data_IF_526832352949
#
_entry.id   IF_526832352949
#
_cell.length_a   1.000
_cell.length_b   1.000
_cell.length_c   1.000
_cell.angle_alpha   90.00
_cell.angle_beta   90.00
_cell.angle_gamma   90.00
#
_symmetry.space_group_name_H-M   'P 1'
#
loop_
_entity.id
_entity.type
_entity.pdbx_description
1 polymer ?
#
# COMPACT_ATOMS: atom_id res chain seq x y z
N UNK A 1 -8.41 -7.91 -21.15
CA UNK A 1 -7.89 -6.47 -20.81
C UNK A 1 -7.13 -5.92 -19.92
N UNK A 2 -6.05 -5.77 -20.23
CA UNK A 2 -5.40 -4.96 -18.54
C UNK A 2 -5.65 -3.37 -19.44
N UNK A 3 -6.58 -3.03 -18.60
CA UNK A 3 -6.47 -1.18 -18.98
C UNK A 3 -5.51 -0.76 -17.47
N UNK A 4 -4.06 -0.17 -18.40
CA UNK A 4 -3.51 0.79 -17.62
C UNK A 4 -4.28 2.06 -17.59
N UNK A 5 -4.31 2.25 -16.17
CA UNK A 5 -5.06 3.75 -15.78
C UNK A 5 -4.12 4.30 -16.15
N UNK A 6 -4.47 4.93 -17.39
CA UNK A 6 -3.53 6.33 -17.74
C UNK A 6 -3.39 7.39 -16.91
N UNK A 7 -2.11 7.85 -16.89
CA UNK A 7 -2.02 9.02 -15.53
C UNK A 7 -2.76 9.75 -15.64
N UNK A 8 -3.29 10.18 -16.93
CA UNK A 8 -4.86 11.53 -17.01
C UNK A 8 -5.55 10.69 -15.84
N UNK A 9 -6.01 10.16 -16.11
CA UNK A 9 -7.10 9.27 -15.26
C UNK A 9 -7.08 9.36 -13.76
N UNK A 10 -5.55 9.32 -13.26
CA UNK A 10 -5.01 9.19 -12.23
C UNK A 10 -5.23 10.65 -11.78
N UNK A 11 -5.37 11.64 -12.46
CA UNK A 11 -5.09 13.03 -11.51
C UNK A 11 -6.01 13.50 -11.39
N UNK A 12 -7.49 12.87 -12.11
CA UNK A 12 -8.93 13.46 -11.80
C UNK A 12 -9.06 13.27 -10.34
N UNK A 13 -9.97 14.47 -10.15
CA UNK A 13 -10.22 14.76 -8.00
C UNK A 13 -11.20 13.47 -8.08
N UNK A 14 -11.32 12.12 -9.11
CA UNK A 14 -12.67 11.20 -8.69
C UNK A 14 -12.10 10.58 -7.95
N UNK A 15 -10.65 10.15 -7.60
CA UNK A 15 -10.16 9.00 -6.68
C UNK A 15 -9.84 9.23 -5.32
N UNK A 16 -10.68 8.98 -4.41
CA UNK A 16 -10.53 8.85 -2.52
C UNK A 16 -9.46 7.51 -1.96
N UNK A 17 -8.92 8.39 -1.21
CA UNK A 17 -7.52 7.16 -0.76
C UNK A 17 -8.34 7.54 0.66
N UNK A 18 -8.26 6.04 1.36
CA UNK A 18 -8.27 6.28 2.92
C UNK A 18 -6.61 6.23 3.48
N UNK A 19 -6.16 7.48 4.28
CA UNK A 19 -4.38 7.10 4.60
C UNK A 19 -4.37 7.36 6.22
N UNK A 20 -3.50 6.70 6.69
CA UNK A 20 -2.99 7.30 7.75
C UNK A 20 -1.87 7.92 7.62
N UNK A 21 -1.88 8.74 8.44
CA UNK A 21 -0.79 10.03 8.71
C UNK A 21 -0.65 10.43 10.26
N UNK A 22 0.10 11.19 10.01
CA UNK A 22 0.81 11.62 11.81
C UNK A 22 -0.49 12.75 12.27
N UNK A 23 -1.49 12.93 11.58
CA UNK A 23 -2.42 13.56 11.97
C UNK A 23 -3.69 12.44 11.72
N UNK A 24 -3.52 10.94 12.04
CA UNK A 24 -4.85 10.37 12.57
C UNK A 24 -4.88 9.64 10.73
N UNK A 25 -6.49 9.30 10.93
CA UNK A 25 -6.82 8.27 9.61
C UNK A 25 -7.53 9.62 8.93
N UNK A 26 -7.76 9.56 7.69
CA UNK A 26 -8.70 10.74 6.62
C UNK A 26 -8.56 10.00 5.51
N UNK A 27 -9.35 10.91 4.59
CA UNK A 27 -9.82 10.46 3.72
C UNK A 27 -9.32 11.83 2.49
N UNK A 28 -8.42 11.08 1.83
CA UNK A 28 -7.82 12.63 0.66
C UNK A 28 -7.64 12.32 -1.10
N UNK A 29 -7.47 12.74 -1.54
CA UNK A 29 -7.48 12.71 -3.32
C UNK A 29 -6.21 12.07 -3.43
N UNK A 30 -6.02 10.94 -4.51
CA UNK A 30 -5.06 10.53 -4.93
C UNK A 30 -4.05 11.64 -6.21
N UNK A 31 -4.69 12.62 -6.22
CA UNK A 31 -3.91 13.93 -6.37
C UNK A 31 -3.33 14.34 -5.65
N UNK A 32 -3.97 15.02 -4.33
CA UNK A 32 -3.03 15.47 -3.54
C UNK A 32 -2.15 14.89 -3.02
N UNK A 33 -1.92 12.98 -3.01
CA UNK A 33 -1.17 12.45 -2.62
C UNK A 33 -0.34 12.03 -3.65
N UNK A 34 -0.09 12.41 -4.52
CA UNK A 34 0.48 12.62 -5.69
C UNK A 34 1.55 13.70 -5.85
N UNK A 35 0.98 14.50 -5.28
CA UNK A 35 1.84 15.81 -5.08
C UNK A 35 3.12 16.16 -3.69
N UNK A 36 3.01 15.09 -3.24
CA UNK A 36 4.05 14.93 -1.68
C UNK A 36 4.42 13.70 -1.84
N UNK A 37 4.76 12.74 -3.25
CA UNK A 37 5.18 11.21 -2.98
C UNK A 37 5.78 11.31 -4.25
N UNK A 38 6.97 10.84 -4.13
CA UNK A 38 7.95 10.89 -5.40
C UNK A 38 7.72 9.22 -6.04
N UNK A 39 7.50 7.89 -5.12
CA UNK A 39 7.49 6.78 -5.17
C UNK A 39 5.68 6.50 -4.98
N UNK A 40 5.08 6.09 -5.77
CA UNK A 40 3.48 6.05 -6.06
C UNK A 40 3.36 4.17 -6.76
N UNK A 41 2.84 3.20 -5.97
CA UNK A 41 2.63 2.14 -6.53
C UNK A 41 0.94 2.15 -6.39
N UNK A 42 0.25 1.52 -7.37
CA UNK A 42 -1.10 0.95 -7.08
C UNK A 42 -1.48 -0.78 -7.68
N UNK A 43 -1.85 -1.52 -6.49
CA UNK A 43 -1.70 -2.78 -6.34
C UNK A 43 -2.91 -3.34 -6.44
N UNK A 44 -3.75 -4.42 -6.57
CA UNK A 44 -5.67 -4.56 -6.60
C UNK A 44 -5.48 -6.09 -6.20
N UNK A 45 -6.05 -6.22 -4.89
CA UNK A 45 -6.26 -7.55 -4.64
C UNK A 45 -7.39 -8.29 -5.64
N UNK A 46 -6.55 -9.92 -5.49
CA UNK A 46 -7.63 -10.67 -6.48
C UNK A 46 -8.79 -11.38 -5.90
N UNK A 47 -10.00 -10.60 -5.37
CA UNK A 47 -10.70 -10.77 -4.68
C UNK A 47 -12.62 -10.37 -5.66
N UNK A 48 -13.45 -10.88 -5.31
CA UNK A 48 -14.75 -10.71 -5.71
C UNK A 48 -14.98 -8.84 -5.10
N UNK A 49 -15.79 -8.75 -5.64
CA UNK A 49 -16.44 -7.51 -5.85
C UNK A 49 -17.24 -7.45 -3.95
N UNK A 50 -17.59 -8.32 -3.43
CA UNK A 50 -18.16 -8.32 -2.08
C UNK A 50 -17.19 -7.94 -1.26
N UNK A 51 -16.01 -9.16 -1.27
CA UNK A 51 -14.83 -9.23 -0.09
C UNK A 51 -14.40 -7.62 -0.31
N UNK A 52 -14.20 -6.66 -1.42
CA UNK A 52 -13.81 -5.18 -1.73
C UNK A 52 -14.39 -4.81 -1.13
N UNK A 53 -16.16 -4.98 -1.37
CA UNK A 53 -16.52 -3.92 -0.39
C UNK A 53 -16.75 -3.79 0.84
N UNK A 54 -16.58 -5.23 1.98
CA UNK A 54 -16.07 -5.05 3.04
C UNK A 54 -14.83 -4.69 3.03
N UNK A 55 -13.86 -5.02 2.74
CA UNK A 55 -12.61 -4.14 3.25
C UNK A 55 -12.69 -2.34 2.61
N UNK A 56 -13.30 -1.87 1.71
CA UNK A 56 -13.56 -0.78 1.93
C UNK A 56 -14.70 -0.33 2.89
N UNK A 57 -15.32 -0.93 3.37
CA UNK A 57 -16.42 -0.61 4.76
C UNK A 57 -15.45 -0.36 5.89
N UNK A 58 -14.67 -1.56 6.10
CA UNK A 58 -13.67 -1.88 7.29
C UNK A 58 -12.87 -0.83 7.48
N UNK A 59 -12.38 -0.02 6.09
CA UNK A 59 -11.31 1.03 6.10
C UNK A 59 -11.91 1.86 6.43
N UNK A 60 -13.34 2.63 5.87
CA UNK A 60 -13.69 4.11 6.31
C UNK A 60 -14.59 3.53 7.64
N UNK A 61 -14.94 2.74 8.26
CA UNK A 61 -15.10 2.31 9.93
C UNK A 61 -13.96 2.92 10.70
N UNK A 62 -12.59 2.83 10.48
CA UNK A 62 -11.16 3.32 11.24
C UNK A 62 -11.00 4.71 10.82
N UNK A 63 -12.04 5.89 10.06
CA UNK A 63 -11.96 7.36 9.98
C UNK A 63 -11.97 7.83 11.35
N UNK A 64 -10.99 8.57 11.58
CA UNK A 64 -11.00 9.70 12.63
C UNK A 64 -10.18 8.85 14.21
N UNK A 65 -9.23 7.69 13.69
CA UNK A 65 -8.69 7.00 14.85
C UNK A 65 -7.18 7.59 14.69
N UNK A 66 -6.51 7.58 15.59
CA UNK A 66 -5.23 8.20 16.16
C UNK A 66 -4.13 7.52 15.16
N UNK A 67 -2.89 8.19 14.44
CA UNK A 67 -2.08 7.16 14.08
C UNK A 67 -0.99 6.85 15.09
N UNK A 68 -0.61 5.79 15.13
CA UNK A 68 0.25 5.01 16.06
C UNK A 68 1.55 5.38 16.06
N UNK A 69 2.47 5.87 16.67
CA UNK A 69 3.80 6.43 16.29
C UNK A 69 4.49 5.27 17.42
N UNK A 70 3.71 4.19 18.41
CA UNK A 70 4.40 3.37 18.91
C UNK A 70 4.93 2.53 17.66
N UNK A 71 4.13 2.02 16.89
CA UNK A 71 4.30 1.25 15.58
C UNK A 71 3.50 -0.36 16.47
N UNK A 72 2.90 -0.40 16.51
CA UNK A 72 2.30 -1.45 17.45
C UNK A 72 1.52 -2.21 16.58
N UNK A 73 1.80 -3.38 16.02
CA UNK A 73 0.53 -3.64 15.32
C UNK A 73 -0.48 -4.45 15.60
N UNK A 74 -0.50 -4.46 16.88
CA UNK A 74 -1.71 -4.96 17.84
C UNK A 74 -2.57 -4.18 18.39
N UNK A 75 -2.37 -2.93 18.25
CA UNK A 75 -3.07 -1.94 18.51
C UNK A 75 -4.60 -1.63 18.01
N UNK A 76 -5.53 -1.59 18.55
CA UNK A 76 -6.76 -1.52 17.82
C UNK A 76 -7.15 -0.08 17.84
N UNK A 77 -7.09 0.69 18.69
CA UNK A 77 -6.61 2.16 18.99
C UNK A 77 -6.51 3.36 17.97
N UNK A 78 -5.37 2.86 17.18
CA UNK A 78 -4.42 3.90 16.62
C UNK A 78 -3.63 2.71 15.59
N UNK A 79 -3.49 3.57 14.72
CA UNK A 79 -2.70 2.71 13.08
C UNK A 79 -1.89 3.28 12.54
N UNK A 80 -0.76 1.88 12.27
CA UNK A 80 0.52 2.13 11.30
C UNK A 80 -0.62 2.47 9.43
N UNK A 81 0.60 3.97 9.06
CA UNK A 81 -0.17 3.41 7.37
C UNK A 81 -0.37 1.97 7.02
N UNK A 82 0.39 1.02 7.20
CA UNK A 82 0.19 -0.54 6.70
C UNK A 82 -0.53 -1.27 7.38
N UNK A 83 -0.94 -0.41 8.61
CA UNK A 83 -1.98 -1.40 9.23
C UNK A 83 -3.69 -1.24 8.52
N UNK A 84 -3.85 -0.54 8.22
CA UNK A 84 -4.83 0.02 7.51
C UNK A 84 -5.52 -1.23 6.32
N UNK A 85 -4.21 -1.62 5.86
CA UNK A 85 -4.80 -2.81 4.99
C UNK A 85 -4.77 -4.26 5.39
N UNK A 86 -3.69 -4.11 6.52
CA UNK A 86 -4.03 -5.58 6.70
C UNK A 86 -5.09 -5.43 7.88
N UNK A 87 -5.75 -4.80 8.04
CA UNK A 87 -7.38 -4.44 9.05
C UNK A 87 -8.70 -4.55 7.87
N UNK A 88 -8.19 -4.34 6.64
CA UNK A 88 -9.30 -3.98 5.24
C UNK A 88 -9.17 -5.68 5.60
N UNK A 89 -8.22 -6.75 4.85
CA UNK A 89 -8.55 -7.83 4.79
C UNK A 89 -8.36 -9.07 5.66
N UNK A 90 -8.33 -8.27 6.86
CA UNK A 90 -9.07 -9.42 7.99
C UNK A 90 -10.04 -10.20 7.57
N UNK A 91 -9.59 -12.00 7.86
CA UNK A 91 -10.66 -12.87 7.88
C UNK A 91 -12.01 -12.23 8.61
N UNK A 92 -13.51 -12.37 7.72
CA UNK A 92 -14.40 -12.30 8.85
C UNK A 92 -15.30 -14.14 8.74
N UNK A 93 -16.35 -13.44 9.36
CA UNK A 93 -17.25 -14.68 9.37
C UNK A 93 -17.95 -15.05 8.15
N UNK A 94 -17.79 -14.32 6.79
CA UNK A 94 -18.55 -14.74 5.50
C UNK A 94 -17.26 -14.94 4.98
N UNK A 95 -15.97 -14.90 5.27
CA UNK A 95 -14.90 -15.29 4.55
C UNK A 95 -13.51 -15.23 5.05
N UNK A 96 -13.11 -16.57 5.00
CA UNK A 96 -11.74 -17.21 5.55
C UNK A 96 -10.30 -16.91 4.48
N UNK A 97 -10.53 -16.24 3.34
CA UNK A 97 -9.79 -16.01 2.88
C UNK A 97 -9.34 -14.42 3.15
N UNK A 98 -8.03 -14.40 2.98
CA UNK A 98 -7.23 -12.86 3.47
C UNK A 98 -6.26 -12.22 3.08
N UNK A 99 -5.91 -11.27 2.84
CA UNK A 99 -4.54 -11.24 1.93
C UNK A 99 -3.45 -11.29 3.13
N UNK A 100 -2.25 -12.13 2.49
CA UNK A 100 -1.20 -12.94 3.46
C UNK A 100 -0.04 -12.16 3.30
N UNK A 101 0.42 -11.66 4.31
CA UNK A 101 1.25 -10.35 4.43
C UNK A 101 2.26 -10.83 5.79
N UNK A 102 3.30 -11.16 5.82
CA UNK A 102 4.38 -11.59 6.31
C UNK A 102 5.03 -9.96 7.56
N UNK A 103 4.80 -10.28 8.36
CA UNK A 103 5.08 -9.31 9.58
C UNK A 103 6.44 -9.21 10.00
N UNK A 104 6.96 -8.05 10.25
CA UNK A 104 8.55 -8.09 10.80
C UNK A 104 8.56 -7.57 12.39
N UNK A 105 9.60 -8.22 12.50
CA UNK A 105 10.30 -7.90 14.43
C UNK A 105 11.04 -6.64 14.30
N UNK A 106 10.60 -5.79 14.80
CA UNK A 106 11.33 -4.12 14.74
C UNK A 106 11.95 -4.54 16.43
N UNK A 107 13.07 -3.53 16.74
CA UNK A 107 13.25 -3.24 18.07
C UNK A 107 11.97 -2.78 18.76
N UNK A 108 11.56 -1.97 18.13
CA UNK A 108 9.73 -1.37 18.96
C UNK A 108 8.99 -1.92 19.12
N UNK A 109 8.58 -3.39 18.14
CA UNK A 109 7.53 -3.72 18.08
C UNK A 109 7.10 -4.99 16.25
N UNK A 110 6.07 -5.25 16.73
CA UNK A 110 5.91 -6.07 15.26
C UNK A 110 5.43 -4.93 14.14
N UNK A 111 5.94 -5.04 12.99
CA UNK A 111 5.41 -3.89 12.13
C UNK A 111 4.82 -5.03 10.93
N UNK A 112 4.22 -4.35 9.96
CA UNK A 112 4.05 -4.35 8.30
C UNK A 112 4.90 -3.58 7.35
N UNK A 113 6.14 -3.80 7.41
CA UNK A 113 6.58 -2.79 6.36
C UNK A 113 6.61 -2.52 4.72
N UNK A 114 6.19 -1.31 4.41
CA UNK A 114 5.25 -1.04 3.03
C UNK A 114 5.75 -2.05 1.91
N UNK A 115 7.68 -2.70 2.18
CA UNK A 115 8.28 -3.22 0.89
C UNK A 115 7.67 -4.56 1.36
N UNK A 116 7.34 -4.53 2.59
CA UNK A 116 6.69 -6.34 2.40
C UNK A 116 5.76 -7.00 1.66
N UNK A 117 4.84 -5.94 1.16
CA UNK A 117 3.80 -6.23 -0.43
C UNK A 117 4.75 -6.21 -1.31
N UNK A 118 5.14 -5.38 -1.66
CA UNK A 118 6.23 -5.41 -2.69
C UNK A 118 7.00 -6.89 -2.86
N UNK A 119 7.76 -6.97 -1.71
CA UNK A 119 8.93 -8.91 -1.25
C UNK A 119 7.37 -9.61 -1.89
N UNK A 120 5.81 -9.76 -1.12
CA UNK A 120 5.33 -10.86 -1.52
C UNK A 120 5.00 -10.71 -2.86
N UNK A 121 4.63 -9.68 -2.96
CA UNK A 121 4.25 -9.98 -5.13
C UNK A 121 5.09 -10.59 -5.96
N UNK A 122 6.81 -10.35 -5.19
CA UNK A 122 7.75 -10.59 -6.06
C UNK A 122 7.93 -12.29 -6.07
N UNK A 123 7.34 -12.18 -4.93
CA UNK A 123 7.84 -13.84 -4.43
C UNK A 123 6.51 -14.91 -4.93
N UNK A 124 5.19 -14.38 -4.48
CA UNK A 124 3.83 -14.88 -5.73
C UNK A 124 4.25 -15.11 -6.96
N UNK A 125 4.89 -14.35 -7.73
CA UNK A 125 4.74 -14.38 -9.10
C UNK A 125 5.69 -15.44 -9.35
N UNK A 126 6.56 -15.76 -8.88
CA UNK A 126 7.61 -16.85 -9.27
C UNK A 126 6.89 -17.75 -8.51
N UNK A 127 5.94 -18.24 -7.57
CA UNK A 127 5.44 -19.40 -7.17
C UNK A 127 4.01 -19.81 -7.94
N UNK A 128 3.04 -18.63 -8.61
CA UNK A 128 2.12 -18.69 -9.59
C UNK A 128 0.85 -19.24 -8.88
N UNK A 129 1.02 -18.41 -7.33
CA UNK A 129 0.44 -18.14 -6.63
C UNK A 129 -0.46 -16.45 -6.26
N UNK A 130 0.05 -15.65 -7.11
CA UNK A 130 -0.15 -14.23 -6.75
C UNK A 130 -2.15 -13.70 -6.38
N UNK A 131 -1.95 -12.92 -4.96
CA UNK A 131 -2.70 -12.59 -4.47
C UNK A 131 -3.15 -10.97 -5.01
N UNK A 132 -2.39 -10.25 -5.51
CA UNK A 132 -2.34 -8.94 -6.07
C UNK A 132 -2.04 -9.22 -7.48
N UNK A 133 -2.84 -7.73 -7.90
CA UNK A 133 -2.11 -7.69 -9.66
C UNK A 133 -1.68 -6.30 -9.64
N UNK A 134 -0.71 -6.09 -10.60
CA UNK A 134 -0.40 -5.12 -10.22
C UNK A 134 -0.83 -3.90 -11.21
N UNK A 135 -1.07 -2.58 -10.85
CA UNK A 135 -1.95 -1.79 -11.84
C UNK A 135 -1.24 -0.89 -11.91
N UNK A 136 -0.13 -0.57 -11.08
CA UNK A 136 0.46 0.87 -11.70
C UNK A 136 1.59 1.27 -10.91
N UNK A 137 3.02 1.82 -11.23
CA UNK A 137 4.17 2.22 -10.44
C UNK A 137 4.49 3.41 -11.11
N UNK A 138 4.29 4.88 -10.07
CA UNK A 138 5.34 5.66 -10.90
C UNK A 138 6.70 5.74 -9.26
N UNK A 139 7.63 5.87 -10.16
CA UNK A 139 9.07 5.51 -9.57
C UNK A 139 9.59 6.84 -10.09
N UNK A 140 10.42 7.25 -8.79
CA UNK A 140 11.37 8.44 -8.61
C UNK A 140 12.95 7.76 -8.99
N UNK A 141 13.52 8.71 -10.00
CA UNK A 141 15.03 8.93 -9.70
C UNK A 141 15.35 10.05 -9.64
N UNK A 142 16.40 9.94 -8.08
CA UNK A 142 16.78 11.33 -7.43
C UNK A 142 17.75 11.83 -8.32
N UNK A 143 18.67 11.22 -9.40
CA UNK A 143 19.94 11.42 -10.50
C UNK A 143 18.67 12.75 -11.19
N UNK A 144 17.56 12.12 -11.68
CA UNK A 144 16.77 12.92 -12.84
C UNK A 144 15.57 13.83 -12.22
N UNK A 145 15.49 13.97 -11.20
CA UNK A 145 14.15 14.76 -10.50
C UNK A 145 13.19 14.75 -10.72
N UNK A 146 12.85 13.72 -11.39
CA UNK A 146 11.50 13.16 -11.82
C UNK A 146 10.90 11.64 -11.73
N UNK A 147 9.72 12.14 -11.23
CA UNK A 147 8.90 10.94 -11.29
C UNK A 147 8.27 10.47 -12.92
N UNK A 148 8.28 9.08 -13.27
CA UNK A 148 7.76 8.48 -14.77
C UNK A 148 7.40 7.18 -14.00
N UNK A 149 6.26 7.08 -15.14
CA UNK A 149 5.95 5.72 -15.03
C UNK A 149 6.69 4.37 -15.46
N UNK A 150 6.48 3.83 -14.65
CA UNK A 150 7.74 2.02 -14.79
C UNK A 150 6.71 0.96 -14.93
N UNK A 151 7.35 -0.21 -15.37
CA UNK A 151 6.86 -1.47 -15.45
C UNK A 151 7.04 -1.84 -13.91
N UNK A 152 5.79 -3.33 -14.23
CA UNK A 152 5.50 -4.07 -12.96
C UNK A 152 7.35 -4.90 -12.56
N UNK A 153 7.43 -4.88 -13.53
CA UNK A 153 9.52 -5.52 -13.23
C UNK A 153 10.05 -4.75 -12.37
N UNK A 154 9.98 -3.12 -12.89
CA UNK A 154 10.60 -2.36 -11.31
C UNK A 154 10.00 -2.19 -10.39
N UNK A 155 9.02 -2.45 -10.62
CA UNK A 155 7.88 -2.76 -9.36
C UNK A 155 8.61 -3.45 -8.52
N UNK A 156 8.40 -4.61 -8.93
CA UNK A 156 9.06 -6.26 -8.21
C UNK A 156 10.33 -6.28 -7.61
N UNK A 157 10.93 -5.13 -8.15
CA UNK A 157 12.44 -5.05 -7.68
C UNK A 157 13.01 -4.10 -7.12
N UNK A 158 11.84 -2.90 -6.41
CA UNK A 158 12.10 -1.57 -6.30
C UNK A 158 12.60 -2.15 -4.56
N UNK A 159 12.00 -3.29 -4.01
CA UNK A 159 12.35 -3.78 -2.70
C UNK A 159 13.75 -3.63 -2.30
N UNK A 160 14.57 -4.33 -2.89
CA UNK A 160 16.12 -4.67 -2.93
C UNK A 160 16.60 -3.29 -3.43
N UNK A 161 15.92 -1.91 -3.42
CA UNK A 161 16.96 -0.92 -3.51
C UNK A 161 17.44 -0.08 -1.75
N UNK A 162 18.45 -0.26 -2.27
CA UNK A 162 19.25 0.57 -0.93
C UNK A 162 18.65 1.66 -0.16
N UNK A 163 18.46 1.06 1.33
CA UNK A 163 17.95 2.64 1.58
C UNK A 163 19.18 3.76 1.80
N UNK A 164 20.21 3.32 2.18
CA UNK A 164 21.70 3.98 2.16
C UNK A 164 21.68 5.04 1.39
N UNK A 165 21.13 5.13 0.44
CA UNK A 165 20.97 6.50 -0.86
C UNK A 165 20.55 8.00 -0.34
N UNK A 166 19.51 7.85 1.15
CA UNK A 166 19.16 8.89 2.38
C UNK A 166 20.12 9.45 2.78
N UNK A 167 21.40 8.87 3.08
CA UNK A 167 22.34 9.45 4.22
C UNK A 167 23.90 9.85 3.51
N UNK A 168 24.02 9.84 1.86
CA UNK A 168 25.14 10.36 1.43
C UNK A 168 25.35 11.47 0.73
N UNK A 169 24.22 12.18 0.55
CA UNK A 169 24.45 14.05 0.12
C UNK A 169 24.55 14.74 0.98
#
# INVERSE_FOLDING_TARGET
YSQYLVWQDIIRDEYYIVEAVGTGIHITTLAALALHNDYIAAVRPIFDASKISQAIEATLSLLGREYDFGLNYYSDVSYVCSALITKAYLPNETWSVWLHIELERIATGIVYPPNSLVRKMAYDQLSQRSELWFVAFVDAREKDQRSFFSCEQQFLLSWKRSRLSFFLD
#
